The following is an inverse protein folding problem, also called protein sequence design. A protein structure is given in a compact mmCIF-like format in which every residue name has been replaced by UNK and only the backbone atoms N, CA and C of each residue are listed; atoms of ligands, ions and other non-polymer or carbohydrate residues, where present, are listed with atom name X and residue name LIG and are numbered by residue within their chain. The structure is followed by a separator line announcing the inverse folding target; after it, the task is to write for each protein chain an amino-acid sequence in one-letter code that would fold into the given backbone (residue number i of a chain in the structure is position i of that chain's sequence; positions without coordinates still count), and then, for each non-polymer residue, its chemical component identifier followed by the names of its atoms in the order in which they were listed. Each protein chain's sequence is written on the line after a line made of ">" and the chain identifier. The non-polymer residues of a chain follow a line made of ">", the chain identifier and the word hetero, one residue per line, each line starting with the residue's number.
data_IF_630480684190
#
_entry.id   IF_630480684190
#
_cell.length_a   1.000
_cell.length_b   1.000
_cell.length_c   1.000
_cell.angle_alpha   90.00
_cell.angle_beta   90.00
_cell.angle_gamma   90.00
#
_symmetry.space_group_name_H-M   'P 1'
#
loop_
_entity.id
_entity.type
_entity.pdbx_description
1 polymer ?
#
# COMPACT_ATOMS: atom_id res chain seq x y z
N UNK A 1 13.50 -5.15 -11.32
CA UNK A 1 12.94 -3.75 -11.09
C UNK A 1 11.50 -3.98 -11.77
N UNK A 2 10.45 -4.26 -10.84
CA UNK A 2 9.44 -4.77 -11.74
C UNK A 2 8.09 -2.98 -11.36
N UNK A 3 7.32 -2.95 -12.58
CA UNK A 3 6.74 -2.02 -12.36
C UNK A 3 5.33 -2.73 -12.57
N UNK A 4 3.99 -2.03 -11.73
CA UNK A 4 2.88 -2.97 -12.31
C UNK A 4 1.60 -1.45 -12.17
N UNK A 5 0.61 -1.34 -13.02
CA UNK A 5 -0.43 -0.39 -13.14
C UNK A 5 -1.40 -0.41 -12.20
N UNK A 6 -1.31 -0.51 -11.05
CA UNK A 6 -2.22 -0.33 -10.16
C UNK A 6 -3.74 0.50 -9.77
N UNK A 7 -4.99 0.31 -9.33
CA UNK A 7 -5.87 0.49 -9.46
C UNK A 7 -6.42 1.01 -7.72
N UNK A 8 -6.47 2.11 -7.53
CA UNK A 8 -7.02 2.85 -6.29
C UNK A 8 -8.11 2.44 -6.13
N UNK A 9 -8.85 1.73 -5.37
CA UNK A 9 -10.33 1.40 -5.07
C UNK A 9 -10.74 2.47 -3.74
N UNK A 10 -11.76 2.73 -4.18
CA UNK A 10 -12.30 4.03 -3.04
C UNK A 10 -13.74 3.45 -2.88
N UNK A 11 -13.52 2.42 -1.37
CA UNK A 11 -14.35 1.91 -0.72
C UNK A 11 -14.77 3.05 -0.13
N UNK A 12 -16.59 2.95 0.65
CA UNK A 12 -17.22 3.71 1.25
C UNK A 12 -16.59 3.11 2.98
N UNK A 13 -16.66 3.80 3.77
CA UNK A 13 -16.34 2.84 5.58
C UNK A 13 -17.53 3.25 6.41
N UNK A 14 -17.76 2.59 6.70
CA UNK A 14 -19.32 2.04 7.70
C UNK A 14 -20.01 3.36 8.27
N UNK A 15 -18.72 4.76 8.38
CA UNK A 15 -18.88 5.99 9.05
C UNK A 15 -19.47 6.65 7.42
N UNK A 16 -19.42 6.26 6.58
CA UNK A 16 -19.28 7.19 5.81
C UNK A 16 -18.39 7.86 5.22
N UNK A 17 -17.64 7.47 5.48
CA UNK A 17 -15.80 8.13 5.29
C UNK A 17 -15.79 7.70 3.72
N UNK A 18 -14.53 8.09 3.00
CA UNK A 18 -13.85 7.10 1.58
C UNK A 18 -12.41 6.61 2.38
N UNK A 19 -12.49 5.31 1.68
CA UNK A 19 -11.24 4.75 2.75
C UNK A 19 -10.38 4.11 1.23
N UNK A 20 -9.71 5.14 0.50
CA UNK A 20 -8.77 4.77 -0.24
C UNK A 20 -8.45 3.25 -0.09
N UNK A 21 -8.11 1.96 -1.45
CA UNK A 21 -7.08 1.09 -0.82
C UNK A 21 -7.01 0.37 -1.77
N UNK A 22 -5.73 0.30 -2.16
CA UNK A 22 -4.96 -0.42 -3.40
C UNK A 22 -4.23 -1.54 -3.11
N UNK A 23 -4.62 -2.55 -3.49
CA UNK A 23 -4.06 -4.33 -3.13
C UNK A 23 -2.21 -4.35 -3.92
N UNK A 24 -1.68 -4.13 -2.82
CA UNK A 24 0.15 -4.56 -3.22
C UNK A 24 -0.06 -6.15 -3.54
N UNK A 25 0.85 -6.61 -4.98
CA UNK A 25 1.07 -8.30 -5.47
C UNK A 25 1.13 -8.63 -3.88
N UNK A 26 0.96 -9.89 -3.75
CA UNK A 26 1.51 -10.69 -2.73
C UNK A 26 2.66 -11.22 -2.68
N UNK A 27 3.28 -11.43 -4.14
CA UNK A 27 5.15 -11.31 -4.25
C UNK A 27 5.77 -10.42 -3.56
N UNK A 28 5.08 -8.84 -3.84
CA UNK A 28 6.03 -8.00 -3.15
C UNK A 28 5.84 -7.77 -1.59
N UNK A 29 4.98 -8.61 -1.29
CA UNK A 29 4.78 -8.93 0.16
C UNK A 29 5.57 -9.75 0.70
N UNK A 30 5.65 -11.10 0.20
CA UNK A 30 6.09 -12.21 0.89
C UNK A 30 7.69 -12.16 0.13
N UNK A 31 8.17 -11.21 -1.00
CA UNK A 31 9.32 -11.04 -0.60
C UNK A 31 9.85 -9.88 0.35
N UNK A 32 9.14 -9.12 1.00
CA UNK A 32 9.42 -7.95 1.89
C UNK A 32 9.33 -8.80 3.34
N UNK A 33 8.76 -10.55 3.39
CA UNK A 33 8.99 -11.00 4.87
C UNK A 33 7.48 -9.76 5.74
N UNK A 34 6.89 -9.70 5.02
CA UNK A 34 5.04 -9.31 6.03
C UNK A 34 4.46 -10.71 5.98
N UNK A 35 4.14 -11.00 6.88
CA UNK A 35 3.32 -11.89 7.57
C UNK A 35 2.18 -11.53 8.50
N UNK A 36 1.44 -12.42 8.51
CA UNK A 36 0.03 -11.86 9.18
C UNK A 36 0.84 -11.25 11.13
N UNK A 37 1.84 -11.69 11.33
CA UNK A 37 2.28 -11.68 12.70
C UNK A 37 3.05 -10.64 12.44
N UNK A 38 3.69 -10.09 11.39
CA UNK A 38 4.51 -8.98 11.44
C UNK A 38 4.20 -8.36 10.00
N UNK A 39 3.30 -7.71 10.17
CA UNK A 39 2.47 -6.62 9.47
C UNK A 39 3.05 -5.21 9.17
N UNK A 40 3.52 -5.13 10.23
CA UNK A 40 4.12 -3.08 10.62
C UNK A 40 5.12 -3.44 9.03
N UNK A 41 4.77 -1.84 8.32
CA UNK A 41 5.57 -1.02 7.37
C UNK A 41 5.80 0.27 7.69
N UNK A 42 6.63 0.88 7.58
CA UNK A 42 6.67 2.45 7.26
C UNK A 42 6.60 2.82 6.02
N UNK A 43 5.42 3.71 5.52
CA UNK A 43 5.46 4.87 4.98
C UNK A 43 5.59 5.76 4.70
N UNK A 44 6.38 5.96 3.68
CA UNK A 44 6.69 7.74 3.43
C UNK A 44 5.66 8.11 2.41
N UNK A 45 5.07 9.44 2.49
CA UNK A 45 4.79 10.62 1.60
C UNK A 45 5.61 11.22 0.94
N UNK A 46 6.00 11.36 0.05
CA UNK A 46 7.28 12.72 -0.60
C UNK A 46 5.76 13.58 -0.99
N UNK A 47 6.12 14.82 -0.79
CA UNK A 47 5.12 15.88 -1.15
C UNK A 47 5.62 16.67 -2.41
N UNK A 48 6.34 16.46 -2.93
CA UNK A 48 7.19 17.47 -3.84
C UNK A 48 6.92 16.39 -5.28
N UNK A 49 7.15 14.82 -4.96
CA UNK A 49 7.85 14.18 -6.28
C UNK A 49 6.26 12.71 -6.37
N UNK A 50 5.40 13.35 -5.56
CA UNK A 50 3.98 12.59 -4.79
C UNK A 50 4.15 11.21 -5.39
N UNK A 51 5.38 10.78 -4.48
CA UNK A 51 6.10 9.68 -4.84
C UNK A 51 5.27 8.91 -2.95
N UNK A 52 5.02 7.50 -3.35
CA UNK A 52 4.61 7.06 -1.84
C UNK A 52 5.94 5.81 -1.56
N UNK A 53 6.96 5.53 -0.84
CA UNK A 53 7.91 4.52 -0.31
C UNK A 53 7.55 4.08 0.98
N UNK A 54 7.08 2.52 0.60
CA UNK A 54 6.84 1.74 1.68
C UNK A 54 8.20 0.60 1.58
N UNK A 55 8.57 0.81 3.30
CA UNK A 55 9.80 0.24 3.36
C UNK A 55 9.83 -0.54 4.64
N UNK A 56 10.31 -2.01 5.16
CA UNK A 56 10.12 -3.02 6.18
C UNK A 56 11.68 -2.66 6.72
#
# INVERSE_FOLDING_TARGET
>A
MEERKLKIRFGKSGNGGVNPTMSIPKKWVDSMGIAKENNEVIVVFDEETKTIKITK
#
